data_IF_689079944384
#
_entry.id   IF_689079944384
#
_cell.length_a   1.000
_cell.length_b   1.000
_cell.length_c   1.000
_cell.angle_alpha   90.00
_cell.angle_beta   90.00
_cell.angle_gamma   90.00
#
_symmetry.space_group_name_H-M   'P 1'
#
loop_
_entity.id
_entity.type
_entity.pdbx_description
1 polymer ?
#
# COMPACT_ATOMS: atom_id res chain seq x y z
N UNK A 1 15.02 -2.80 -32.33
CA UNK A 1 14.22 -3.02 -31.34
C UNK A 1 14.29 -1.53 -30.11
N UNK A 2 13.17 -1.15 -29.77
CA UNK A 2 12.89 -0.37 -28.83
C UNK A 2 13.26 -0.86 -27.59
N UNK A 3 13.73 -0.08 -26.58
CA UNK A 3 14.26 -0.27 -25.15
C UNK A 3 12.95 0.41 -24.38
N UNK A 4 12.94 -0.86 -23.45
CA UNK A 4 11.83 -0.63 -22.64
C UNK A 4 12.35 -0.24 -21.50
N UNK A 5 11.51 0.64 -20.75
CA UNK A 5 12.02 1.29 -19.39
C UNK A 5 11.47 1.23 -18.49
N UNK A 6 11.61 0.13 -17.51
CA UNK A 6 11.17 0.29 -16.01
C UNK A 6 11.79 0.73 -15.02
N UNK A 7 11.00 1.33 -13.81
CA UNK A 7 11.33 1.78 -12.65
C UNK A 7 11.41 0.65 -11.19
N UNK A 8 12.77 1.12 -10.68
CA UNK A 8 12.82 -0.15 -10.43
C UNK A 8 11.93 -0.11 -8.82
N UNK A 9 11.62 1.11 -8.28
CA UNK A 9 10.28 1.02 -7.72
C UNK A 9 9.13 0.67 -7.81
N UNK A 10 8.64 0.26 -9.41
CA UNK A 10 7.85 0.16 -9.56
C UNK A 10 8.26 -1.72 -10.21
N UNK A 11 9.15 -2.42 -10.01
CA UNK A 11 9.64 -3.58 -10.55
C UNK A 11 8.91 -4.85 -9.94
N UNK A 12 8.01 -4.67 -8.29
CA UNK A 12 7.42 -5.63 -7.57
C UNK A 12 5.61 -5.37 -7.91
N UNK A 13 5.20 -4.40 -8.82
CA UNK A 13 4.11 -4.07 -9.04
C UNK A 13 3.54 -5.22 -9.74
N UNK A 14 1.84 -5.37 -9.95
CA UNK A 14 1.33 -5.86 -11.07
C UNK A 14 1.74 -6.22 -12.30
N UNK A 15 2.08 -7.09 -12.92
CA UNK A 15 2.51 -6.94 -14.52
C UNK A 15 1.98 -6.37 -14.99
N UNK A 16 0.62 -6.87 -15.14
CA UNK A 16 -0.69 -6.25 -16.06
C UNK A 16 -1.25 -4.64 -15.74
N UNK A 17 -0.42 -3.90 -14.75
CA UNK A 17 -0.67 -2.41 -14.45
C UNK A 17 0.56 -2.01 -15.29
N UNK A 18 2.18 -2.77 -14.61
CA UNK A 18 3.53 -2.70 -15.59
C UNK A 18 3.17 -1.94 -17.42
N UNK A 19 2.44 -3.24 -17.92
CA UNK A 19 2.04 -3.47 -19.17
C UNK A 19 1.01 -2.48 -19.49
N UNK A 20 -0.19 -1.89 -19.01
CA UNK A 20 -1.05 -0.86 -19.24
C UNK A 20 -0.05 0.65 -19.13
N UNK A 21 0.96 0.83 -17.93
CA UNK A 21 1.40 1.92 -17.89
C UNK A 21 2.52 2.26 -19.60
N UNK A 22 3.06 1.07 -19.59
CA UNK A 22 4.11 1.04 -20.54
C UNK A 22 2.92 1.12 -22.27
N UNK A 23 1.79 0.93 -22.23
CA UNK A 23 1.14 0.72 -23.37
C UNK A 23 0.37 2.19 -23.74
N UNK A 24 0.57 3.01 -22.12
CA UNK A 24 -0.19 4.23 -22.81
C UNK A 24 -1.49 4.65 -22.27
N UNK A 25 -1.93 3.39 -21.57
CA UNK A 25 -3.03 3.37 -20.73
C UNK A 25 -3.80 4.70 -19.72
N UNK A 26 -4.90 5.11 -19.85
CA UNK A 26 -4.93 6.31 -18.91
C UNK A 26 -4.91 5.55 -17.47
N UNK A 27 -4.38 6.15 -16.65
CA UNK A 27 -4.17 5.84 -15.20
C UNK A 27 -5.47 6.30 -14.48
N UNK A 28 -6.50 5.75 -13.40
CA UNK A 28 -7.28 6.68 -12.47
C UNK A 28 -6.22 7.57 -12.18
N UNK A 29 -7.75 8.52 -12.07
CA UNK A 29 -7.19 9.84 -11.55
C UNK A 29 -6.84 9.70 -9.69
N UNK A 30 -5.23 9.87 -9.23
CA UNK A 30 -5.11 9.47 -7.82
C UNK A 30 -5.71 11.10 -6.79
N UNK A 31 -5.81 10.82 -5.64
CA UNK A 31 -6.69 11.52 -4.75
C UNK A 31 -5.54 12.17 -4.56
N UNK A 32 -5.61 14.02 -4.01
CA UNK A 32 -4.79 14.92 -3.46
C UNK A 32 -4.20 14.89 -2.46
N UNK A 33 -4.77 14.44 -1.71
CA UNK A 33 -4.17 13.47 -0.25
C UNK A 33 -2.87 12.54 -0.39
N UNK A 34 -2.50 11.95 -1.52
CA UNK A 34 -1.29 11.53 -1.99
C UNK A 34 -0.02 12.09 -2.07
N UNK A 35 -0.45 12.90 -3.04
CA UNK A 35 0.71 14.23 -3.02
C UNK A 35 1.13 14.69 -1.59
N UNK A 36 -0.05 15.08 -0.84
CA UNK A 36 0.71 15.37 0.56
C UNK A 36 1.47 14.48 1.14
N UNK A 37 0.65 13.05 1.39
CA UNK A 37 1.71 12.07 1.64
C UNK A 37 2.77 11.63 1.36
N UNK A 38 3.14 12.16 0.00
CA UNK A 38 4.45 11.75 -0.63
C UNK A 38 5.60 13.42 -0.08
N UNK A 39 4.94 14.18 0.21
CA UNK A 39 6.05 15.75 0.69
C UNK A 39 6.28 15.34 1.89
N UNK A 40 5.14 14.77 2.90
CA UNK A 40 5.49 14.41 4.02
C UNK A 40 6.59 12.97 4.32
N UNK A 41 6.44 12.46 3.37
CA UNK A 41 7.53 11.01 3.03
C UNK A 41 9.04 11.44 2.86
N UNK A 42 9.20 12.41 1.95
CA UNK A 42 10.50 13.27 1.86
C UNK A 42 10.65 14.06 3.03
N UNK A 43 9.80 14.80 3.77
CA UNK A 43 10.32 15.37 5.08
C UNK A 43 10.87 14.09 6.06
N UNK A 44 9.99 13.30 6.39
CA UNK A 44 10.47 12.00 7.49
C UNK A 44 12.00 11.30 7.15
N UNK A 45 12.21 11.20 5.53
CA UNK A 45 13.22 10.54 5.09
C UNK A 45 14.47 11.61 5.38
N UNK A 46 14.69 12.80 5.35
CA UNK A 46 15.82 14.19 5.44
C UNK A 46 15.79 14.12 7.10
N UNK A 47 14.79 14.00 7.65
CA UNK A 47 14.82 13.97 9.22
C UNK A 47 15.64 12.53 10.02
N UNK A 48 15.45 11.13 9.02
CA UNK A 48 15.98 10.39 9.65
C UNK A 48 17.59 10.34 9.00
N UNK A 49 17.71 10.62 8.15
CA UNK A 49 19.02 10.96 7.72
C UNK A 49 19.86 11.96 8.63
N UNK A 50 19.05 13.29 9.18
CA UNK A 50 20.04 13.89 10.26
C UNK A 50 20.09 12.88 11.41
N UNK A 51 19.31 12.52 11.69
CA UNK A 51 19.52 11.25 13.06
C UNK A 51 20.15 10.35 12.13
N UNK A 52 20.62 9.84 11.54
CA UNK A 52 21.99 9.00 11.35
C UNK A 52 23.47 9.33 11.59
N UNK A 53 23.50 10.58 11.12
CA UNK A 53 24.11 11.75 10.87
C UNK A 53 24.85 12.00 12.21
N UNK A 54 23.83 11.89 13.68
CA UNK A 54 23.99 11.81 14.94
C UNK A 54 24.15 10.78 15.57
N UNK A 55 24.16 9.76 14.95
CA UNK A 55 24.68 8.62 15.24
C UNK A 55 25.99 8.22 14.93
N UNK A 56 26.64 8.88 13.90
CA UNK A 56 28.13 8.39 13.34
C UNK A 56 28.06 8.26 12.05
N UNK A 57 26.79 7.71 11.10
CA UNK A 57 26.57 7.43 10.02
C UNK A 57 26.85 8.87 9.35
N UNK A 58 27.50 8.20 7.87
CA UNK A 58 27.64 9.13 6.87
C UNK A 58 26.64 9.03 5.71
N UNK A 59 25.48 10.06 5.28
CA UNK A 59 25.01 9.38 4.50
C UNK A 59 25.88 10.25 3.23
N UNK A 60 25.59 9.65 2.23
CA UNK A 60 26.53 10.18 0.87
C UNK A 60 25.64 10.07 -0.40
N UNK A 61 25.46 10.15 -1.69
CA UNK A 61 24.95 9.78 -3.10
C UNK A 61 23.24 9.73 -2.98
N UNK A 62 23.12 11.02 -2.69
CA UNK A 62 21.50 10.81 -2.05
C UNK A 62 21.19 11.38 -3.40
N UNK A 63 19.66 10.75 -3.84
CA UNK A 63 19.08 10.59 -4.77
C UNK A 63 19.77 10.52 -6.16
N UNK A 64 20.83 9.84 -6.58
CA UNK A 64 21.65 9.19 -7.17
C UNK A 64 20.88 8.28 -8.30
N UNK A 65 20.55 8.46 -9.56
CA UNK A 65 20.45 7.83 -10.35
C UNK A 65 21.09 6.60 -10.76
N UNK A 66 20.17 5.24 -10.51
CA UNK A 66 21.28 4.23 -10.87
C UNK A 66 20.45 3.69 -11.69
N UNK A 67 21.39 2.62 -12.53
CA UNK A 67 20.48 1.87 -14.19
C UNK A 67 21.13 0.90 -14.00
N UNK A 68 20.07 -0.38 -13.83
CA UNK A 68 20.68 -1.92 -14.21
C UNK A 68 20.15 -2.04 -15.51
N UNK A 69 21.00 -2.57 -16.61
CA UNK A 69 21.23 -3.62 -17.94
C UNK A 69 21.14 -4.87 -17.58
N UNK A 70 20.11 -5.46 -18.18
CA UNK A 70 20.61 -6.90 -17.87
C UNK A 70 20.89 -7.82 -18.98
N UNK A 71 22.12 -7.78 -19.07
CA UNK A 71 22.94 -8.59 -19.93
C UNK A 71 22.71 -9.61 -20.69
N UNK A 72 21.88 -10.32 -19.27
CA UNK A 72 21.73 -11.59 -19.73
C UNK A 72 20.46 -11.68 -21.01
N UNK A 73 20.03 -10.73 -20.59
CA UNK A 73 19.05 -10.60 -22.02
C UNK A 73 19.23 -10.49 -23.39
N UNK A 74 20.23 -9.84 -23.79
CA UNK A 74 21.54 -9.88 -25.37
C UNK A 74 21.21 -11.34 -25.65
N UNK A 75 21.52 -12.68 -25.24
CA UNK A 75 21.31 -13.52 -25.48
C UNK A 75 20.01 -14.25 -26.28
N UNK A 76 18.86 -13.75 -26.07
CA UNK A 76 17.87 -14.06 -26.42
C UNK A 76 17.27 -13.01 -27.90
N UNK A 77 18.05 -13.61 -29.00
CA UNK A 77 17.70 -12.81 -30.39
C UNK A 77 15.68 -12.40 -30.35
N UNK A 78 15.17 -11.58 -30.67
CA UNK A 78 14.08 -11.51 -30.99
C UNK A 78 13.46 -10.67 -29.44
N UNK A 79 14.16 -10.39 -27.83
CA UNK A 79 13.24 -9.95 -27.28
C UNK A 79 13.66 -8.12 -27.19
N UNK A 80 12.83 -7.42 -26.61
CA UNK A 80 12.96 -5.92 -26.64
C UNK A 80 14.03 -5.91 -25.57
N UNK A 81 15.02 -4.71 -25.69
CA UNK A 81 15.95 -4.32 -24.35
C UNK A 81 15.34 -3.84 -23.25
N UNK A 82 15.60 -4.30 -22.19
CA UNK A 82 15.10 -3.96 -21.24
C UNK A 82 15.79 -3.04 -19.92
N UNK A 83 15.69 -1.97 -19.99
CA UNK A 83 16.72 -1.07 -18.82
C UNK A 83 15.46 -0.53 -17.48
N UNK A 84 16.08 -0.71 -16.07
CA UNK A 84 15.27 -0.77 -15.09
C UNK A 84 16.16 0.95 -14.60
N UNK A 85 15.54 1.88 -14.36
CA UNK A 85 16.11 3.10 -13.39
C UNK A 85 15.28 3.44 -12.53
N UNK A 86 16.49 4.03 -11.45
CA UNK A 86 15.89 4.70 -10.37
C UNK A 86 16.60 5.28 -9.42
N UNK A 87 15.76 6.26 -8.48
CA UNK A 87 16.83 6.65 -7.64
C UNK A 87 16.89 6.41 -6.05
N UNK A 88 18.45 5.78 -5.37
CA UNK A 88 18.70 5.44 -4.23
C UNK A 88 18.25 6.59 -3.70
N UNK A 89 17.78 6.17 -2.01
CA UNK A 89 17.60 6.93 -1.23
C UNK A 89 18.94 7.74 -0.59
N UNK A 90 20.34 7.10 -0.51
CA UNK A 90 21.13 7.48 -0.90
C UNK A 90 22.22 5.69 -0.48
N UNK A 91 23.83 6.44 -0.32
CA UNK A 91 24.09 5.36 0.60
C UNK A 91 24.96 6.10 2.09
N UNK A 92 24.70 4.99 2.86
CA UNK A 92 25.02 5.08 4.24
C UNK A 92 27.16 4.61 4.71
N UNK A 93 27.60 4.98 5.06
CA UNK A 93 28.78 4.54 5.65
C UNK A 93 28.45 4.36 7.25
N UNK A 94 28.70 3.32 7.59
CA UNK A 94 28.10 3.04 9.61
C UNK A 94 29.65 3.29 9.60
N UNK A 95 29.69 3.37 11.40
CA UNK A 95 30.69 3.66 12.16
C UNK A 95 31.96 2.84 11.96
N UNK A 96 31.28 1.43 11.60
CA UNK A 96 32.45 0.39 11.31
C UNK A 96 32.72 0.50 10.20
N UNK A 97 32.80 1.92 9.46
CA UNK A 97 33.41 1.96 8.01
C UNK A 97 32.71 1.17 6.93
N UNK A 98 31.97 0.36 6.95
CA UNK A 98 31.18 -0.43 6.21
C UNK A 98 29.88 0.20 5.69
N UNK A 99 29.89 0.38 3.90
CA UNK A 99 29.33 0.55 2.62
C UNK A 99 27.68 0.28 2.77
N UNK A 100 26.76 1.07 2.96
CA UNK A 100 25.54 -0.16 2.75
C UNK A 100 24.76 0.88 1.79
N UNK A 101 23.86 0.14 1.05
CA UNK A 101 22.67 0.78 0.41
C UNK A 101 21.43 1.66 1.54
N UNK A 102 21.00 2.95 1.36
CA UNK A 102 20.63 3.49 2.40
C UNK A 102 18.66 3.08 1.56
N UNK A 103 18.10 2.54 2.31
CA UNK A 103 16.38 2.73 1.79
C UNK A 103 15.30 3.09 2.81
N UNK A 104 14.39 4.08 2.37
CA UNK A 104 13.91 4.79 3.89
C UNK A 104 12.17 4.72 3.05
N UNK A 105 11.22 4.24 4.37
CA UNK A 105 9.67 4.51 3.70
C UNK A 105 9.39 4.79 5.71
N UNK A 106 8.60 5.86 5.09
CA UNK A 106 7.25 6.23 6.03
C UNK A 106 6.20 5.43 5.91
N UNK A 107 5.60 5.09 6.36
CA UNK A 107 4.13 4.36 6.97
C UNK A 107 3.33 4.30 7.54
N UNK A 108 1.81 4.64 7.26
CA UNK A 108 1.17 4.70 8.88
C UNK A 108 1.05 3.77 9.49
N UNK A 109 0.23 4.41 10.79
CA UNK A 109 -0.27 3.68 11.46
C UNK A 109 -0.25 1.96 11.71
N UNK A 110 -1.48 2.10 10.50
CA UNK A 110 -2.15 0.40 9.76
C UNK A 110 -0.91 -0.18 8.68
N UNK A 111 -0.16 0.27 8.34
CA UNK A 111 0.51 -0.26 7.10
C UNK A 111 1.81 -0.43 8.11
N UNK A 112 2.74 0.47 9.02
CA UNK A 112 3.31 -0.04 10.03
C UNK A 112 3.24 -1.53 11.03
N UNK A 113 1.99 -1.62 11.66
CA UNK A 113 1.49 -2.84 12.44
C UNK A 113 1.62 -3.69 11.68
N UNK A 114 1.28 -3.76 9.66
CA UNK A 114 1.39 -4.65 8.90
C UNK A 114 2.77 -5.15 8.70
N UNK A 115 3.64 -4.39 8.79
CA UNK A 115 4.75 -4.21 8.33
C UNK A 115 5.36 -4.88 9.49
N UNK A 116 5.16 -4.72 10.72
CA UNK A 116 5.99 -5.35 11.85
C UNK A 116 5.25 -6.79 12.47
N UNK A 117 4.22 -7.33 11.63
CA UNK A 117 3.42 -8.40 11.77
C UNK A 117 4.34 -9.62 10.35
N UNK A 118 4.34 -8.98 9.19
CA UNK A 118 4.91 -9.44 7.58
C UNK A 118 5.79 -9.17 7.29
N UNK A 119 6.59 -8.29 8.01
CA UNK A 119 7.80 -7.90 6.74
C UNK A 119 7.38 -7.68 5.23
N UNK A 120 8.37 -8.02 4.47
CA UNK A 120 8.10 -8.01 3.67
C UNK A 120 7.08 -8.85 2.64
N UNK A 121 7.30 -9.86 3.48
CA UNK A 121 5.92 -10.69 3.31
C UNK A 121 4.43 -10.34 2.82
N UNK A 122 4.04 -9.00 3.77
CA UNK A 122 3.37 -8.38 3.52
C UNK A 122 3.23 -7.07 2.56
N UNK A 123 4.94 -6.97 1.76
CA UNK A 123 5.31 -6.01 0.96
C UNK A 123 5.73 -6.28 -0.03
N UNK A 124 5.99 -7.61 -0.26
CA UNK A 124 6.92 -7.95 -1.74
C UNK A 124 7.85 -6.92 -3.11
N UNK A 125 6.75 -5.90 -2.72
CA UNK A 125 7.44 -4.69 -3.81
C UNK A 125 8.33 -3.58 -3.85
N UNK A 126 8.33 -3.78 -2.35
CA UNK A 126 9.82 -2.92 -1.54
C UNK A 126 10.83 -4.39 -1.51
N UNK A 127 10.90 -5.58 -0.50
CA UNK A 127 12.07 -6.13 -1.86
C UNK A 127 12.24 -5.70 -2.96
N UNK A 128 11.70 -6.31 -3.84
CA UNK A 128 11.80 -6.28 -5.47
C UNK A 128 12.67 -4.84 -5.55
N UNK A 129 12.36 -3.71 -5.24
CA UNK A 129 12.97 -2.25 -5.28
C UNK A 129 14.22 -2.32 -4.69
N UNK A 130 14.42 -2.96 -3.48
CA UNK A 130 15.73 -3.25 -2.69
C UNK A 130 16.91 -4.08 -3.73
N UNK A 131 15.98 -5.14 -4.10
CA UNK A 131 16.77 -6.50 -5.00
C UNK A 131 17.27 -5.59 -6.25
N UNK A 132 16.86 -4.69 -6.79
CA UNK A 132 16.77 -3.93 -8.21
C UNK A 132 18.05 -3.11 -7.54
N UNK A 133 18.13 -2.15 -6.97
CA UNK A 133 18.48 -0.90 -6.58
C UNK A 133 20.08 -1.95 -5.57
N UNK A 134 20.38 -2.67 -4.74
CA UNK A 134 21.60 -3.56 -4.53
C UNK A 134 22.15 -4.19 -6.03
N UNK A 135 21.20 -4.73 -6.21
CA UNK A 135 22.08 -4.79 -7.95
C UNK A 135 22.84 -3.94 -8.89
N UNK A 136 22.16 -3.01 -9.22
CA UNK A 136 22.47 -1.70 -9.69
C UNK A 136 23.59 -1.28 -8.90
N UNK A 137 23.84 -1.32 -7.79
CA UNK A 137 25.02 -0.41 -7.60
C UNK A 137 26.15 -0.88 -6.58
N UNK A 138 25.82 -2.49 -7.03
CA UNK A 138 26.71 -4.17 -6.35
C UNK A 138 27.06 -3.41 -5.20
N UNK A 139 26.39 -2.99 -3.89
CA UNK A 139 26.64 -3.33 -2.76
C UNK A 139 25.94 -4.51 -1.48
N UNK A 140 26.64 -4.94 -0.97
CA UNK A 140 26.38 -6.19 -0.42
C UNK A 140 25.32 -6.08 0.66
N UNK A 141 24.91 -5.41 1.22
CA UNK A 141 24.04 -4.77 2.05
C UNK A 141 22.98 -3.36 1.69
N UNK A 142 21.62 -3.56 2.43
CA UNK A 142 20.64 -1.97 2.60
C UNK A 142 20.55 -1.97 3.67
N UNK A 143 20.88 -0.88 4.91
CA UNK A 143 20.18 -0.51 5.93
C UNK A 143 18.73 0.32 5.70
N UNK A 144 17.49 -0.61 5.45
CA UNK A 144 16.74 -0.73 5.36
C UNK A 144 15.97 -0.19 6.70
N UNK A 145 15.17 1.17 6.44
CA UNK A 145 14.42 1.89 7.65
C UNK A 145 12.89 2.07 7.20
N UNK A 146 12.34 1.66 8.28
CA UNK A 146 10.70 1.99 8.16
C UNK A 146 10.16 2.86 9.21
N UNK A 147 9.67 3.83 8.92
CA UNK A 147 9.38 4.70 9.97
C UNK A 147 7.71 4.83 10.04
N UNK A 148 7.42 4.55 11.25
CA UNK A 148 5.79 5.20 11.73
C UNK A 148 5.52 6.66 11.73
N UNK A 149 5.22 7.09 10.63
CA UNK A 149 4.45 8.52 10.29
C UNK A 149 3.44 9.13 11.98
N UNK A 150 2.72 8.21 12.56
CA UNK A 150 1.65 8.40 13.48
C UNK A 150 2.53 8.69 15.12
N UNK A 151 3.56 7.35 14.80
CA UNK A 151 3.85 7.38 16.54
C UNK A 151 5.39 7.68 16.14
N UNK A 152 6.18 7.83 15.26
CA UNK A 152 7.79 8.57 15.20
C UNK A 152 8.57 7.10 15.46
N UNK A 153 7.91 6.14 15.77
CA UNK A 153 8.46 4.80 15.85
C UNK A 153 9.42 4.33 14.74
N UNK A 154 10.24 4.13 14.72
CA UNK A 154 11.30 3.58 13.55
C UNK A 154 11.44 2.00 13.78
N UNK A 155 11.56 0.95 13.05
CA UNK A 155 12.22 -0.19 12.70
C UNK A 155 13.47 -0.21 11.46
N UNK A 156 14.73 -1.10 11.67
CA UNK A 156 15.76 -0.93 10.76
C UNK A 156 16.03 -2.66 10.44
N UNK A 157 16.89 -2.48 9.66
CA UNK A 157 16.95 -4.09 8.96
C UNK A 157 18.18 -4.16 8.30
N UNK A 158 19.26 -4.51 8.80
CA UNK A 158 20.21 -4.97 7.37
C UNK A 158 19.28 -6.25 6.46
N UNK A 159 19.14 -5.51 4.87
CA UNK A 159 18.72 -6.56 3.98
C UNK A 159 20.34 -6.99 2.99
N UNK A 160 20.43 -8.49 3.11
CA UNK A 160 21.14 -8.89 2.20
C UNK A 160 20.46 -9.73 0.64
N UNK A 161 21.07 -9.30 -0.27
CA UNK A 161 20.92 -10.19 -1.93
C UNK A 161 20.81 -11.17 -1.66
N UNK A 162 19.56 -11.79 -2.35
CA UNK A 162 19.20 -13.34 -2.17
C UNK A 162 19.72 -13.92 -3.38
N UNK A 163 20.43 -15.22 -3.73
CA UNK A 163 20.44 -15.75 -4.56
C UNK A 163 19.41 -16.39 -5.65
N UNK A 164 19.63 -15.76 -7.19
CA UNK A 164 19.03 -15.78 -7.80
C UNK A 164 17.34 -15.05 -8.02
N UNK A 165 17.43 -14.24 -6.46
CA UNK A 165 16.01 -12.92 -6.81
C UNK A 165 15.92 -12.18 -7.77
N UNK A 166 17.22 -11.60 -8.03
CA UNK A 166 16.72 -10.81 -9.15
C UNK A 166 16.85 -11.15 -10.74
N UNK A 167 17.04 -12.47 -10.86
CA UNK A 167 16.70 -12.95 -11.85
C UNK A 167 15.06 -13.45 -12.03
N UNK A 168 14.47 -13.52 -11.33
CA UNK A 168 13.18 -13.81 -10.81
C UNK A 168 12.55 -12.24 -11.49
N UNK A 169 12.44 -11.60 -10.59
CA UNK A 169 12.31 -10.01 -11.24
C UNK A 169 12.72 -9.99 -12.85
N UNK A 170 13.82 -10.00 -13.32
CA UNK A 170 14.03 -9.26 -14.63
C UNK A 170 13.07 -10.46 -15.75
N UNK A 171 13.22 -11.77 -15.06
CA UNK A 171 12.02 -12.77 -16.07
C UNK A 171 10.89 -12.18 -16.08
N UNK A 172 9.97 -11.82 -14.93
CA UNK A 172 9.09 -11.55 -15.09
C UNK A 172 8.89 -9.95 -15.56
N UNK A 173 9.82 -9.08 -15.08
CA UNK A 173 10.06 -8.51 -16.47
C UNK A 173 9.89 -8.10 -17.90
N UNK A 174 10.84 -9.07 -17.93
CA UNK A 174 10.97 -9.41 -19.71
C UNK A 174 9.37 -10.34 -20.53
N UNK A 175 8.86 -10.66 -19.79
CA UNK A 175 8.06 -11.02 -19.85
C UNK A 175 6.90 -10.02 -20.19
N UNK A 176 6.42 -8.88 -19.51
CA UNK A 176 6.09 -7.87 -19.40
C UNK A 176 6.54 -7.25 -20.71
N UNK A 177 7.14 -7.19 -20.87
CA UNK A 177 8.13 -6.50 -21.94
C UNK A 177 7.70 -7.08 -23.25
N UNK A 178 7.78 -8.26 -23.49
CA UNK A 178 7.22 -9.01 -24.32
C UNK A 178 5.81 -8.84 -24.84
N UNK A 179 4.69 -8.59 -23.84
CA UNK A 179 3.51 -8.65 -24.06
C UNK A 179 3.28 -7.10 -25.16
N UNK A 180 4.08 -5.95 -24.27
CA UNK A 180 3.54 -4.68 -24.59
C UNK A 180 4.66 -4.03 -25.79
N UNK A 181 5.27 -5.26 -26.57
CA UNK A 181 6.16 -5.70 -27.78
C UNK A 181 5.18 -5.68 -28.96
N UNK A 182 4.07 -6.79 -27.71
CA UNK A 182 2.97 -7.05 -28.94
C UNK A 182 1.75 -6.74 -28.99
N UNK A 183 1.93 -5.24 -28.48
CA UNK A 183 0.83 -4.77 -27.98
C UNK A 183 -0.49 -4.94 -26.86
N UNK A 184 -0.15 -5.73 -26.06
CA UNK A 184 -0.86 -6.44 -25.72
C UNK A 184 -0.64 -6.39 -24.10
N UNK A 185 -1.88 -5.99 -23.12
CA UNK A 185 -1.81 -6.11 -21.64
C UNK A 185 -1.50 -7.48 -21.28
N UNK A 186 -0.69 -7.78 -20.09
CA UNK A 186 -0.35 -9.02 -19.83
C UNK A 186 -1.88 -9.21 -18.59
N UNK A 187 -1.46 -10.53 -19.01
CA UNK A 187 -2.59 -11.36 -18.15
C UNK A 187 -3.20 -10.71 -16.54
N UNK A 188 -4.28 -10.87 -16.35
CA UNK A 188 -4.62 -10.93 -14.54
C UNK A 188 -4.27 -11.87 -13.66
N UNK A 189 -3.29 -11.31 -12.69
CA UNK A 189 -2.78 -12.09 -11.66
C UNK A 189 -3.04 -12.34 -10.18
N UNK A 190 -4.16 -10.92 -9.83
CA UNK A 190 -4.34 -10.98 -8.97
C UNK A 190 -5.90 -10.78 -8.84
N UNK A 191 -6.80 -11.73 -7.79
CA UNK A 191 -8.56 -11.11 -7.55
C UNK A 191 -8.20 -9.64 -7.57
N UNK A 192 -9.63 -9.53 -8.19
CA UNK A 192 -9.99 -7.79 -8.16
C UNK A 192 -10.27 -7.64 -6.73
N UNK A 193 -10.54 -8.53 -6.10
CA UNK A 193 -10.71 -7.82 -4.24
C UNK A 193 -9.32 -7.56 -4.02
N UNK A 194 -8.53 -7.87 -4.34
CA UNK A 194 -6.85 -8.61 -3.67
C UNK A 194 -6.55 -6.73 -3.08
N UNK A 195 -5.70 -6.94 -2.10
CA UNK A 195 -4.85 -5.44 -1.60
C UNK A 195 -3.94 -4.65 -2.54
N UNK A 196 -3.77 -5.29 -3.64
CA UNK A 196 -2.83 -5.22 -4.57
C UNK A 196 -3.95 -4.31 -5.87
N UNK A 197 -5.07 -5.49 -6.27
CA UNK A 197 -6.47 -4.48 -6.88
C UNK A 197 -6.98 -3.27 -6.24
N UNK A 198 -6.75 -3.17 -5.33
CA UNK A 198 -7.69 -1.75 -4.52
C UNK A 198 -6.89 -0.69 -4.68
N UNK A 199 -5.44 -0.74 -4.95
CA UNK A 199 -4.36 0.14 -4.29
C UNK A 199 -4.09 0.17 -6.38
N UNK A 200 -4.99 -0.28 -6.99
CA UNK A 200 -4.04 -0.40 -8.37
C UNK A 200 -4.56 0.83 -9.50
N UNK A 201 -3.94 1.28 -9.95
CA UNK A 201 -4.28 2.81 -11.07
C UNK A 201 -4.89 2.49 -11.74
N UNK A 202 -4.67 0.74 -12.51
CA UNK A 202 -5.18 0.60 -13.74
C UNK A 202 -6.65 -0.22 -13.17
N UNK A 203 -6.99 -0.46 -12.02
CA UNK A 203 -7.90 -1.20 -11.72
C UNK A 203 -8.99 -1.87 -12.57
N UNK A 204 -9.66 -0.55 -13.18
CA UNK A 204 -10.87 -0.05 -14.37
C UNK A 204 -10.49 -1.02 -15.35
N UNK A 205 -9.77 -1.49 -16.00
CA UNK A 205 -9.31 -2.47 -17.05
C UNK A 205 -9.32 -3.99 -16.57
N UNK A 206 -9.43 -3.79 -15.64
CA UNK A 206 -9.33 -5.75 -14.68
C UNK A 206 -11.01 -5.83 -14.38
N UNK A 207 -12.13 -4.44 -14.55
CA UNK A 207 -13.01 -4.94 -14.03
C UNK A 207 -13.93 -5.06 -15.17
N UNK A 208 -14.59 -6.42 -15.36
CA UNK A 208 -15.68 -6.59 -17.00
C UNK A 208 -16.84 -5.38 -16.80
N UNK A 209 -16.64 -4.89 -17.65
CA UNK A 209 -18.20 -4.25 -17.87
C UNK A 209 -19.53 -5.23 -18.95
N UNK A 210 -20.87 -5.51 -18.68
CA UNK A 210 -21.59 -6.15 -18.93
C UNK A 210 -21.90 -5.90 -20.46
N UNK A 211 -21.61 -6.82 -21.40
CA UNK A 211 -21.10 -6.85 -22.88
C UNK A 211 -22.65 -6.34 -23.43
N UNK A 212 -24.05 -7.05 -22.89
CA UNK A 212 -24.89 -6.60 -23.55
C UNK A 212 -26.20 -5.98 -22.40
N UNK A 213 -26.68 -5.29 -22.40
CA UNK A 213 -27.95 -4.94 -21.28
C UNK A 213 -28.72 -4.35 -22.23
N UNK A 214 -30.08 -4.70 -22.28
CA UNK A 214 -31.04 -4.16 -22.56
C UNK A 214 -31.25 -2.63 -22.49
N UNK A 215 -31.83 -1.99 -22.84
CA UNK A 215 -32.20 -0.45 -22.62
C UNK A 215 -32.88 -0.18 -21.28
N UNK A 216 -33.47 -0.88 -20.87
CA UNK A 216 -34.65 -0.89 -19.94
C UNK A 216 -33.98 -1.28 -18.60
N UNK A 217 -33.19 -2.54 -18.91
CA UNK A 217 -31.83 -2.66 -17.56
C UNK A 217 -30.94 -1.47 -17.35
N UNK A 218 -30.54 -1.21 -18.26
CA UNK A 218 -29.55 -0.04 -17.85
C UNK A 218 -30.27 1.23 -17.45
N UNK A 219 -30.88 1.80 -18.34
CA UNK A 219 -31.66 2.54 -17.25
C UNK A 219 -31.84 2.45 -15.99
N UNK A 220 -32.43 1.34 -15.17
CA UNK A 220 -32.52 0.85 -14.10
C UNK A 220 -31.08 0.81 -13.41
N UNK A 221 -30.20 0.52 -13.84
CA UNK A 221 -29.13 0.52 -13.54
C UNK A 221 -28.54 1.21 -13.26
N UNK A 222 -28.11 2.20 -14.39
CA UNK A 222 -28.20 3.84 -13.93
C UNK A 222 -28.63 4.95 -12.95
N UNK A 223 -29.86 4.54 -12.93
CA UNK A 223 -30.57 5.21 -11.70
C UNK A 223 -30.04 4.51 -10.48
N UNK A 224 -29.58 2.78 -10.02
CA UNK A 224 -29.61 2.42 -9.07
C UNK A 224 -28.16 3.45 -8.58
N UNK A 225 -26.72 3.40 -9.11
CA UNK A 225 -25.82 3.64 -9.45
C UNK A 225 -25.76 5.58 -8.55
N UNK A 226 -26.98 6.25 -9.32
CA UNK A 226 -27.35 7.61 -8.94
C UNK A 226 -27.83 7.42 -7.26
N UNK A 227 -28.98 6.70 -6.79
CA UNK A 227 -29.02 6.65 -6.12
C UNK A 227 -28.39 6.40 -4.55
N UNK A 228 -27.43 5.06 -5.07
CA UNK A 228 -26.01 4.72 -4.28
C UNK A 228 -24.88 6.18 -4.06
N UNK A 229 -24.96 6.76 -5.23
CA UNK A 229 -24.13 8.22 -4.78
C UNK A 229 -24.70 8.69 -3.99
N UNK A 230 -25.95 9.58 -4.49
CA UNK A 230 -26.70 10.31 -3.36
C UNK A 230 -26.76 10.10 -2.09
N UNK A 231 -27.10 8.33 -1.56
CA UNK A 231 -27.08 7.52 0.01
C UNK A 231 -25.71 7.92 0.22
N UNK A 232 -24.84 7.54 -0.54
CA UNK A 232 -23.51 7.99 0.32
C UNK A 232 -23.23 9.15 0.73
N UNK A 233 -23.23 10.24 -0.12
CA UNK A 233 -22.70 11.63 0.28
C UNK A 233 -24.03 11.72 1.37
N UNK A 234 -25.11 11.47 1.23
CA UNK A 234 -26.03 12.05 3.05
C UNK A 234 -25.44 11.40 4.33
N UNK A 235 -24.87 9.88 4.29
CA UNK A 235 -24.40 9.39 4.75
C UNK A 235 -22.88 10.10 5.79
N UNK A 236 -21.97 10.47 4.49
CA UNK A 236 -21.20 11.06 4.77
C UNK A 236 -21.45 12.54 5.39
N UNK A 237 -21.77 13.49 5.04
CA UNK A 237 -22.36 14.49 5.50
C UNK A 237 -22.94 14.54 6.87
N UNK A 238 -24.40 13.38 6.93
CA UNK A 238 -24.83 13.02 8.26
C UNK A 238 -23.90 13.31 9.28
N UNK A 239 -22.76 12.37 9.30
CA UNK A 239 -21.86 11.36 10.09
C UNK A 239 -20.73 12.81 10.25
N UNK A 240 -20.96 13.47 9.39
CA UNK A 240 -19.81 14.70 10.19
C UNK A 240 -20.57 15.94 10.85
N UNK A 241 -22.11 16.13 10.12
CA UNK A 241 -22.72 16.73 11.42
C UNK A 241 -23.28 16.09 13.29
N UNK A 242 -22.99 14.69 12.75
CA UNK A 242 -23.68 13.88 14.25
C UNK A 242 -22.21 14.10 14.82
N UNK A 243 -20.71 13.94 13.50
CA UNK A 243 -19.43 14.11 15.25
C UNK A 243 -19.07 15.26 15.62
N UNK A 244 -19.55 16.59 15.30
CA UNK A 244 -19.31 17.28 15.24
C UNK A 244 -20.40 17.79 16.65
N UNK A 245 -21.94 17.53 16.51
CA UNK A 245 -23.01 17.83 17.92
C UNK A 245 -21.84 16.83 18.81
N UNK A 246 -21.90 15.48 18.74
CA UNK A 246 -21.60 14.47 19.79
C UNK A 246 -19.72 15.29 20.31
N UNK A 247 -18.87 16.10 19.89
CA UNK A 247 -18.18 16.43 20.33
C UNK A 247 -18.27 17.65 21.23
N UNK A 248 -19.28 18.43 20.50
CA UNK A 248 -19.55 19.67 21.54
C UNK A 248 -20.01 19.11 23.01
N UNK A 249 -21.18 18.53 22.81
CA UNK A 249 -21.78 17.50 24.02
C UNK A 249 -21.11 16.71 24.69
N UNK A 250 -19.89 16.14 23.93
CA UNK A 250 -18.93 15.38 25.15
C UNK A 250 -18.06 16.27 26.31
N UNK A 251 -17.47 17.41 25.40
CA UNK A 251 -16.83 18.61 25.80
C UNK A 251 -17.41 19.06 27.19
N UNK A 252 -18.71 19.36 26.77
CA UNK A 252 -20.02 20.18 28.02
C UNK A 252 -19.72 19.29 29.55
N UNK A 253 -20.27 17.71 28.87
CA UNK A 253 -20.54 16.94 29.59
C UNK A 253 -19.16 16.91 30.87
N UNK A 254 -17.81 16.85 30.32
CA UNK A 254 -16.75 17.13 30.65
C UNK A 254 -16.70 17.93 31.65
N UNK A 255 -16.41 19.25 31.43
CA UNK A 255 -16.37 20.40 31.81
C UNK A 255 -17.34 20.53 32.67
N UNK A 256 -18.61 19.95 32.62
CA UNK A 256 -19.83 20.44 34.01
C UNK A 256 -19.47 19.35 34.41
N UNK A 257 -18.66 18.33 34.71
CA UNK A 257 -18.54 16.92 35.68
C UNK A 257 -19.63 16.40 35.74
N UNK A 258 -20.95 16.13 34.26
CA UNK A 258 -22.28 15.89 34.93
C UNK A 258 -21.69 14.51 33.81
N UNK A 259 -22.75 13.29 34.34
CA UNK A 259 -22.20 12.20 33.68
C UNK A 259 -23.78 11.62 33.04
N UNK A 260 -24.72 12.43 33.75
CA UNK A 260 -25.90 11.98 32.99
C UNK A 260 -27.20 13.21 32.79
N UNK A 261 -27.83 13.87 31.76
CA UNK A 261 -28.22 14.80 31.68
C UNK A 261 -29.27 15.10 30.63
N UNK A 262 -30.22 16.02 30.57
CA UNK A 262 -30.95 16.10 29.47
C UNK A 262 -30.97 17.26 28.92
N UNK A 263 -30.88 17.88 27.78
CA UNK A 263 -31.12 18.69 27.28
C UNK A 263 -32.17 18.66 25.48
N UNK A 264 -33.17 19.59 25.37
CA UNK A 264 -33.68 19.84 24.28
C UNK A 264 -34.46 17.83 24.13
N UNK A 265 -35.11 17.56 24.62
CA UNK A 265 -35.69 16.29 24.82
C UNK A 265 -34.20 14.84 24.44
N UNK A 266 -33.03 15.40 24.74
CA UNK A 266 -32.03 14.21 24.06
C UNK A 266 -31.48 13.92 25.91
N UNK A 267 -31.17 12.45 25.79
CA UNK A 267 -30.64 12.11 26.92
C UNK A 267 -29.03 12.16 26.77
N UNK A 268 -28.30 12.77 27.28
CA UNK A 268 -26.53 12.62 27.21
C UNK A 268 -25.84 11.72 28.63
N UNK A 269 -25.64 10.59 28.26
CA UNK A 269 -24.93 9.78 29.09
C UNK A 269 -23.41 9.87 28.52
N UNK A 270 -22.42 10.09 29.67
CA UNK A 270 -21.15 9.38 29.62
C UNK A 270 -20.85 8.32 30.42
N UNK A 271 -20.69 7.78 29.18
CA UNK A 271 -20.09 6.06 29.45
C UNK A 271 -18.81 5.77 29.57
N UNK A 272 -18.49 5.28 30.33
CA UNK A 272 -17.33 5.10 30.78
C UNK A 272 -17.12 3.92 30.10
N UNK A 273 -16.32 3.47 28.70
CA UNK A 273 -16.08 1.82 28.89
C UNK A 273 -14.71 1.05 29.69
N UNK A 274 -14.98 0.28 30.35
CA UNK A 274 -13.86 0.01 30.77
C UNK A 274 -12.92 -1.26 29.91
N UNK A 275 -11.57 -0.62 30.21
CA UNK A 275 -10.77 -1.75 29.16
C UNK A 275 -10.91 -2.97 28.93
N UNK A 276 -11.16 -3.69 28.23
CA UNK A 276 -11.35 -4.54 27.90
C UNK A 276 -10.24 -5.65 27.14
N UNK A 277 -10.20 -6.74 27.99
CA UNK A 277 -8.77 -7.15 28.08
C UNK A 277 -9.78 -8.22 26.68
N UNK A 278 -8.73 -8.27 25.41
CA UNK A 278 -9.26 -9.11 24.26
C UNK A 278 -8.02 -10.20 23.93
N UNK A 279 -8.06 -11.54 23.64
CA UNK A 279 -7.01 -12.20 23.60
C UNK A 279 -6.98 -12.29 22.14
N UNK A 280 -5.96 -12.47 21.02
CA UNK A 280 -5.94 -12.51 19.80
C UNK A 280 -5.73 -14.12 19.78
N UNK A 281 -6.62 -14.38 18.70
CA UNK A 281 -7.41 -15.75 18.08
C UNK A 281 -6.07 -16.79 18.50
N UNK A 282 -5.16 -16.29 17.19
CA UNK A 282 -3.85 -16.94 17.55
C UNK A 282 -3.35 -17.25 18.83
N UNK A 283 -3.01 -16.38 19.77
CA UNK A 283 -2.59 -16.90 21.04
C UNK A 283 -3.43 -17.71 21.86
N UNK A 284 -4.52 -17.82 21.89
CA UNK A 284 -5.65 -18.89 21.99
C UNK A 284 -5.60 -19.87 21.61
N UNK A 285 -5.38 -20.39 20.19
CA UNK A 285 -5.31 -21.68 19.51
C UNK A 285 -3.54 -22.15 20.18
N UNK A 286 -2.80 -21.55 20.26
CA UNK A 286 -1.34 -21.77 20.41
C UNK A 286 -1.45 -22.35 21.76
N UNK A 287 -1.86 -21.96 22.59
CA UNK A 287 -2.21 -22.10 23.96
C UNK A 287 -3.15 -23.40 24.61
N UNK A 288 -4.24 -23.70 23.64
CA UNK A 288 -5.69 -24.73 24.08
C UNK A 288 -5.54 -25.16 22.74
N UNK A 289 -5.57 -25.05 21.70
CA UNK A 289 -5.42 -26.34 20.60
C UNK A 289 -7.06 -25.82 20.15
N UNK A 290 -7.46 -26.40 18.95
CA UNK A 290 -8.48 -26.09 17.93
C UNK A 290 -10.11 -27.14 18.96
N UNK A 291 -9.22 -28.18 19.12
CA UNK A 291 -10.21 -28.90 19.53
C UNK A 291 -11.02 -28.21 21.19
N UNK A 292 -10.24 -27.58 22.10
CA UNK A 292 -10.71 -27.34 23.49
C UNK A 292 -11.26 -26.16 22.92
N UNK A 293 -11.15 -25.17 21.87
CA UNK A 293 -12.02 -23.68 21.47
C UNK A 293 -13.32 -23.84 20.95
N UNK A 294 -13.37 -25.19 20.42
CA UNK A 294 -14.47 -25.48 19.28
C UNK A 294 -15.88 -25.71 20.40
N UNK A 295 -15.57 -25.70 21.82
CA UNK A 295 -17.00 -25.99 22.23
C UNK A 295 -17.41 -24.52 21.97
N UNK A 296 -16.44 -23.59 22.68
CA UNK A 296 -16.80 -22.31 22.77
C UNK A 296 -17.07 -21.15 21.93
N UNK A 297 -16.51 -22.02 20.49
CA UNK A 297 -16.72 -20.96 19.19
C UNK A 297 -17.96 -20.63 18.67
N UNK A 298 -18.07 -19.65 18.81
CA UNK A 298 -19.83 -18.87 18.12
C UNK A 298 -19.43 -19.07 16.99
N UNK A 299 -19.87 -19.86 15.82
CA UNK A 299 -19.93 -19.40 14.44
C UNK A 299 -20.64 -18.69 14.13
N UNK A 300 -20.41 -17.76 12.79
CA UNK A 300 -21.30 -17.22 12.31
C UNK A 300 -21.39 -17.43 11.05
N UNK A 301 -22.64 -17.60 10.43
CA UNK A 301 -22.99 -18.05 9.16
C UNK A 301 -22.10 -17.10 8.45
N UNK A 302 -21.99 -17.93 6.94
CA UNK A 302 -21.67 -17.28 6.35
C UNK A 302 -22.44 -16.80 5.53
N UNK A 303 -22.57 -15.65 5.06
CA UNK A 303 -23.42 -14.83 4.32
C UNK A 303 -22.54 -14.12 3.13
N UNK A 304 -23.05 -13.64 1.84
CA UNK A 304 -22.77 -12.99 0.70
C UNK A 304 -23.05 -10.94 1.18
N UNK A 305 -22.16 -10.23 0.81
CA UNK A 305 -22.92 -8.65 0.79
C UNK A 305 -22.09 -8.26 -0.27
N UNK A 306 -23.35 -7.42 -0.59
CA UNK A 306 -22.54 -6.33 -1.92
C UNK A 306 -21.58 -5.31 -1.56
N UNK A 307 -20.57 -5.56 -2.47
CA UNK A 307 -19.29 -4.51 -1.88
C UNK A 307 -19.57 -3.38 -3.04
N UNK A 308 -19.65 -2.02 -2.64
CA UNK A 308 -19.69 -1.08 -4.04
C UNK A 308 -18.33 0.06 -3.28
N UNK A 309 -17.50 -0.21 -4.56
CA UNK A 309 -16.35 0.74 -4.49
C UNK A 309 -16.75 1.86 -5.71
N UNK A 310 -16.91 3.10 -5.26
CA UNK A 310 -17.24 4.28 -6.02
C UNK A 310 -15.88 4.46 -6.83
N UNK A 311 -15.68 4.51 -8.72
CA UNK A 311 -14.30 4.82 -9.08
C UNK A 311 -14.50 6.04 -9.64
N UNK A 312 -15.32 6.30 -9.60
CA UNK A 312 -15.32 8.46 -10.12
C UNK A 312 -14.88 9.24 -8.20
N UNK A 313 -15.13 8.88 -7.22
CA UNK A 313 -14.89 9.28 -5.92
C UNK A 313 -14.01 8.56 -5.24
N UNK A 314 -12.97 9.28 -5.59
CA UNK A 314 -11.56 8.51 -4.21
C UNK A 314 -11.69 9.44 -3.01
N UNK A 315 -12.45 10.71 -3.04
CA UNK A 315 -12.38 11.05 -1.68
C UNK A 315 -13.55 10.87 -0.30
N UNK A 316 -13.27 9.59 -0.09
CA UNK A 316 -13.66 9.41 1.14
C UNK A 316 -12.78 8.66 1.77
#
# INVERSE_FOLDING_TARGET
MSKIQFRMSSAGKCPRALSAELLGYESEAKPEWLGIAAEEGNWHELRLKEELLKQGYQVFDEQLEVKMVNSNFDQLIGYPEIELVGHIDGKVRTPDKNVQLLEIKSMSQFEFDRWMKTGFDGFPQYLDQVACYMEATQLPECLYIVKNRSSGYVDRRVIKPMEGYINAITSRLTEVANSVAEGKLFPAEFDIMSIECRRCDYKSLCIPEPTELDKATKEQLDKAVEDIRLGNRFVAEGKEFYDRGKAILKNHTKASNLRKWKYNNLAILLVNVKENVTYPKEALLAKYGEQELADVAKVKEAYDYLRLDDLENKEA
#
